data_IF_208792675208
#
_entry.id   IF_208792675208
#
_cell.length_a   1.000
_cell.length_b   1.000
_cell.length_c   1.000
_cell.angle_alpha   90.00
_cell.angle_beta   90.00
_cell.angle_gamma   90.00
#
_symmetry.space_group_name_H-M   'P 1'
#
loop_
_entity.id
_entity.type
_entity.pdbx_description
1 polymer ?
#
# COMPACT_ATOMS: atom_id res chain seq x y z
N UNK A 1 9.47 18.47 9.65
CA UNK A 1 10.13 17.53 9.06
C UNK A 1 10.72 17.22 10.33
N UNK A 2 11.15 18.25 10.93
CA UNK A 2 12.45 17.60 12.31
C UNK A 2 11.72 17.57 13.19
N UNK A 3 10.73 17.97 13.25
CA UNK A 3 10.03 17.80 14.95
C UNK A 3 9.06 16.68 15.11
N UNK A 4 9.13 15.35 14.16
CA UNK A 4 8.40 14.61 14.30
C UNK A 4 9.44 13.45 14.05
N UNK A 5 10.64 13.55 13.53
CA UNK A 5 11.73 12.75 13.51
C UNK A 5 12.03 11.85 14.41
N UNK A 6 12.38 12.53 15.54
CA UNK A 6 12.91 12.16 16.75
C UNK A 6 11.84 11.03 17.15
N UNK A 7 10.21 11.67 17.51
CA UNK A 7 9.31 10.91 18.35
C UNK A 7 9.09 9.25 17.27
N UNK A 8 9.44 9.68 15.76
CA UNK A 8 8.83 8.43 15.31
C UNK A 8 10.35 7.48 15.44
N UNK A 9 11.03 7.81 15.26
CA UNK A 9 12.27 6.83 15.84
C UNK A 9 12.55 6.24 17.47
N UNK A 10 12.03 7.12 18.35
CA UNK A 10 11.87 6.64 19.93
C UNK A 10 11.06 5.57 19.77
N UNK A 11 10.06 6.12 18.87
CA UNK A 11 8.82 4.64 19.26
C UNK A 11 9.39 3.48 18.47
N UNK A 12 9.86 3.46 17.83
CA UNK A 12 10.89 1.80 17.03
C UNK A 12 11.72 1.30 17.79
N UNK A 13 12.57 1.72 18.87
CA UNK A 13 13.19 0.97 20.20
C UNK A 13 12.26 0.24 20.55
N UNK A 14 11.28 0.01 21.56
CA UNK A 14 10.35 -1.03 21.96
C UNK A 14 9.92 -2.26 21.10
N UNK A 15 9.64 -1.67 19.87
CA UNK A 15 9.17 -2.82 18.63
C UNK A 15 10.31 -3.32 18.10
N UNK A 16 11.73 -3.68 17.92
CA UNK A 16 12.55 -3.88 17.01
C UNK A 16 12.72 -4.90 16.51
N UNK A 17 11.97 -6.03 17.56
CA UNK A 17 12.22 -7.89 17.59
C UNK A 17 11.19 -7.53 16.23
N UNK A 18 10.22 -7.09 16.11
CA UNK A 18 8.82 -6.51 15.22
C UNK A 18 9.36 -6.22 13.81
N UNK A 19 10.84 -6.08 13.80
CA UNK A 19 11.63 -5.93 12.03
C UNK A 19 12.41 -6.34 12.01
N UNK A 20 12.68 -6.81 10.88
CA UNK A 20 13.69 -7.09 9.80
C UNK A 20 15.07 -6.14 9.29
N UNK A 21 15.60 -6.05 10.44
CA UNK A 21 17.18 -5.20 10.16
C UNK A 21 18.21 -5.22 9.02
N UNK A 22 17.17 -6.02 7.83
CA UNK A 22 18.68 -6.42 6.58
C UNK A 22 18.80 -5.32 5.65
N UNK A 23 17.87 -4.26 5.41
CA UNK A 23 17.90 -3.49 4.57
C UNK A 23 18.81 -1.99 5.35
N UNK A 24 18.48 -1.85 6.61
CA UNK A 24 18.73 -0.90 7.45
C UNK A 24 19.46 -1.39 8.79
N UNK A 25 20.62 -0.31 8.92
CA UNK A 25 21.88 -0.52 10.01
C UNK A 25 21.03 -0.63 11.50
N UNK A 26 20.47 0.35 11.36
CA UNK A 26 19.88 1.00 12.39
C UNK A 26 18.54 1.81 12.70
N UNK A 27 17.65 1.98 13.54
CA UNK A 27 16.94 2.99 13.70
C UNK A 27 16.86 4.70 12.87
N UNK A 28 18.57 4.79 13.71
CA UNK A 28 18.54 6.16 12.75
C UNK A 28 19.06 6.45 11.17
N UNK A 29 19.36 5.04 10.42
CA UNK A 29 20.37 4.79 9.50
C UNK A 29 18.19 4.77 8.50
N UNK A 30 16.96 4.06 9.37
CA UNK A 30 15.71 4.20 8.70
C UNK A 30 15.32 6.00 8.86
N UNK A 31 15.35 6.66 9.81
CA UNK A 31 15.27 7.74 10.25
C UNK A 31 15.87 8.94 8.54
N UNK A 32 17.16 8.74 8.64
CA UNK A 32 17.86 9.55 7.91
C UNK A 32 17.14 9.16 5.90
N UNK A 33 16.87 7.99 5.67
CA UNK A 33 16.46 7.16 4.83
C UNK A 33 14.99 8.17 4.40
N UNK A 34 13.72 7.67 5.62
CA UNK A 34 12.68 8.34 5.53
C UNK A 34 13.14 9.72 5.29
N UNK A 35 13.73 10.51 5.72
CA UNK A 35 13.98 11.95 5.61
C UNK A 35 14.17 12.31 3.87
N UNK A 36 15.97 11.58 3.65
CA UNK A 36 16.10 11.89 2.02
C UNK A 36 14.98 11.77 1.23
N UNK A 37 14.65 10.47 1.26
CA UNK A 37 12.89 10.28 0.63
C UNK A 37 11.91 11.51 0.69
N UNK A 38 11.81 11.85 1.74
CA UNK A 38 10.62 13.13 2.11
C UNK A 38 11.49 14.45 1.50
N UNK A 39 12.22 14.59 1.01
CA UNK A 39 13.02 15.75 0.38
C UNK A 39 12.89 15.58 -1.04
N UNK A 40 13.11 14.63 -1.40
CA UNK A 40 13.27 13.99 -2.99
C UNK A 40 11.59 14.31 -3.46
N UNK A 41 10.76 13.84 -2.43
CA UNK A 41 8.99 14.03 -3.13
C UNK A 41 9.01 15.36 -2.92
N UNK A 42 8.90 16.10 -1.65
CA UNK A 42 8.56 18.00 -1.04
C UNK A 42 9.72 18.84 -2.78
N UNK A 43 10.75 18.42 -3.41
CA UNK A 43 11.80 18.99 -3.96
C UNK A 43 10.99 18.56 -5.36
N UNK A 44 10.32 17.80 -5.79
CA UNK A 44 9.41 17.41 -6.79
C UNK A 44 7.49 17.60 -6.95
N UNK A 45 7.53 17.44 -6.01
CA UNK A 45 6.04 17.61 -5.92
C UNK A 45 5.44 19.13 -6.24
N UNK A 46 5.64 20.40 -6.30
CA UNK A 46 5.14 21.47 -6.95
C UNK A 46 5.28 21.51 -8.48
N UNK A 47 6.52 21.40 -8.65
CA UNK A 47 6.83 20.74 -10.59
C UNK A 47 5.58 19.66 -10.86
N UNK A 48 5.83 18.47 -10.14
CA UNK A 48 4.72 17.60 -10.40
C UNK A 48 3.61 17.93 -10.85
N UNK A 49 3.18 18.47 -9.49
CA UNK A 49 1.50 18.79 -9.58
C UNK A 49 0.83 19.54 -10.57
N UNK A 50 1.88 20.80 -10.87
CA UNK A 50 1.51 21.53 -12.11
C UNK A 50 1.52 20.52 -13.55
N UNK A 51 2.35 19.87 -13.65
CA UNK A 51 2.43 18.54 -14.76
C UNK A 51 1.61 18.06 -14.11
N UNK A 52 0.38 17.49 -13.57
CA UNK A 52 -0.24 16.84 -13.36
C UNK A 52 -0.25 15.16 -13.33
N UNK A 53 1.17 15.02 -12.76
CA UNK A 53 1.66 14.22 -11.82
C UNK A 53 1.00 13.85 -10.86
N UNK A 54 0.69 14.79 -9.91
CA UNK A 54 -0.07 14.62 -8.63
C UNK A 54 -1.77 15.27 -8.58
N UNK A 55 -2.60 14.22 -8.58
CA UNK A 55 -4.09 14.68 -8.56
C UNK A 55 -5.00 14.21 -6.98
N UNK A 56 -5.17 15.43 -6.64
CA UNK A 56 -6.42 15.00 -5.28
C UNK A 56 -7.69 13.64 -5.77
N UNK A 57 -7.67 13.03 -4.85
CA UNK A 57 -8.62 11.98 -5.38
C UNK A 57 -8.89 11.35 -3.74
N UNK A 58 -9.99 10.65 -3.76
CA UNK A 58 -10.12 9.86 -2.68
C UNK A 58 -10.64 8.52 -3.00
N UNK A 59 -10.17 7.25 -2.35
CA UNK A 59 -11.14 5.85 -2.89
C UNK A 59 -12.13 6.05 -1.89
N UNK A 60 -13.34 5.60 -2.10
CA UNK A 60 -13.43 4.53 -3.57
C UNK A 60 -13.84 4.97 -4.68
N UNK A 61 -13.92 6.57 -4.82
CA UNK A 61 -14.61 6.90 -5.98
C UNK A 61 -12.91 8.15 -6.48
N UNK A 62 -12.58 7.60 -7.89
CA UNK A 62 -11.59 8.09 -8.65
C UNK A 62 -11.91 9.12 -10.07
N UNK A 63 -11.55 9.94 -10.25
CA UNK A 63 -11.96 10.68 -11.67
C UNK A 63 -10.90 10.46 -12.54
N UNK A 64 -10.81 9.30 -12.19
CA UNK A 64 -9.88 8.52 -13.42
C UNK A 64 -10.84 7.81 -14.82
N UNK A 65 -10.91 7.75 -16.09
CA UNK A 65 -11.28 6.73 -16.60
C UNK A 65 -11.27 5.08 -16.40
N UNK A 66 -12.47 4.48 -17.47
CA UNK A 66 -11.90 3.31 -17.22
C UNK A 66 -10.54 2.80 -17.87
N UNK A 67 -9.77 1.50 -17.31
CA UNK A 67 -8.50 1.10 -18.02
C UNK A 67 -7.37 2.24 -18.31
N UNK A 68 -7.46 3.53 -17.63
CA UNK A 68 -6.59 4.52 -18.18
C UNK A 68 -4.88 4.26 -17.54
N UNK A 69 -4.97 3.44 -16.65
CA UNK A 69 -3.51 2.67 -15.95
C UNK A 69 -3.07 1.31 -16.21
N UNK A 70 -2.27 1.15 -16.49
CA UNK A 70 -1.50 -0.20 -16.48
C UNK A 70 -1.23 -0.89 -15.28
N UNK A 71 -1.26 -0.32 -14.17
CA UNK A 71 -0.92 -0.45 -12.72
C UNK A 71 -1.14 0.70 -12.01
N UNK A 72 -2.19 0.30 -10.70
CA UNK A 72 -1.99 0.80 -9.07
C UNK A 72 -1.64 0.13 -8.28
N UNK A 73 -0.74 1.11 -7.69
CA UNK A 73 0.01 0.85 -6.31
C UNK A 73 -0.56 1.17 -5.24
N UNK A 74 -1.25 0.30 -4.26
CA UNK A 74 -1.84 0.44 -3.08
C UNK A 74 -0.61 0.16 -1.86
N UNK A 75 -0.37 1.30 -1.23
CA UNK A 75 0.59 0.89 -0.18
C UNK A 75 -0.11 0.94 1.56
N UNK A 76 0.31 1.34 2.34
CA UNK A 76 -0.23 1.28 3.83
C UNK A 76 -1.05 2.42 3.77
N UNK A 77 -2.36 2.04 2.70
CA UNK A 77 -3.74 2.74 3.31
C UNK A 77 -4.93 1.50 3.59
N UNK A 78 -4.91 0.63 2.50
CA UNK A 78 -6.10 -0.48 2.82
C UNK A 78 -5.97 -1.06 4.33
N UNK A 79 -5.29 -2.36 4.50
CA UNK A 79 -4.80 -3.13 5.38
C UNK A 79 -4.29 -3.04 6.71
N UNK A 80 -3.42 -1.32 6.56
CA UNK A 80 -2.92 -1.25 7.65
C UNK A 80 -4.31 -0.69 8.59
N UNK A 81 -5.74 -0.38 7.80
CA UNK A 81 -6.50 0.31 8.69
C UNK A 81 -7.50 -0.68 8.55
N UNK A 82 -7.57 -1.61 9.06
CA UNK A 82 -8.74 -2.66 8.75
C UNK A 82 -9.30 -2.35 9.77
N UNK A 83 -9.28 -1.79 11.57
CA UNK A 83 -10.06 -1.61 12.14
C UNK A 83 -10.93 -0.48 12.01
N UNK A 84 -10.51 0.91 11.33
CA UNK A 84 -10.60 2.04 10.96
C UNK A 84 -11.70 2.30 9.26
N UNK A 85 -10.98 1.42 8.74
CA UNK A 85 -12.12 1.14 7.34
C UNK A 85 -12.57 -0.02 7.65
N UNK A 86 -14.11 -0.01 6.96
CA UNK A 86 -15.13 -1.05 6.72
C UNK A 86 -14.68 -2.38 5.49
N UNK A 87 -15.43 -3.08 5.81
CA UNK A 87 -14.76 -3.92 4.97
C UNK A 87 -15.57 -3.58 3.40
N UNK A 88 -16.67 -3.08 3.53
CA UNK A 88 -17.54 -2.40 2.31
C UNK A 88 -16.39 -1.62 1.49
N UNK A 89 -15.79 -0.53 2.71
CA UNK A 89 -14.56 0.20 1.63
C UNK A 89 -13.46 -0.31 0.76
N UNK A 90 -13.00 -1.34 1.84
CA UNK A 90 -11.96 -1.90 0.91
C UNK A 90 -12.47 -2.49 -0.15
N UNK A 91 -13.41 -3.50 -0.26
CA UNK A 91 -14.10 -3.72 -1.72
C UNK A 91 -14.63 -3.15 -2.57
N UNK A 92 -15.02 -1.59 -2.33
CA UNK A 92 -15.62 -0.39 -3.17
C UNK A 92 -13.98 -0.27 -3.42
N UNK A 93 -13.12 0.50 -2.56
CA UNK A 93 -11.39 0.76 -3.01
C UNK A 93 -11.11 0.19 -3.83
N UNK A 94 -10.67 -1.58 -3.92
CA UNK A 94 -9.68 -2.38 -4.44
C UNK A 94 -10.75 -2.37 -5.86
N UNK A 95 -12.06 -2.44 -6.03
CA UNK A 95 -13.07 -2.21 -7.01
C UNK A 95 -12.27 -1.31 -8.05
N UNK A 96 -12.23 0.28 -7.55
CA UNK A 96 -12.50 0.83 -8.19
C UNK A 96 -10.98 1.10 -8.74
N UNK A 97 -9.59 0.68 -7.98
CA UNK A 97 -8.58 1.04 -8.33
C UNK A 97 -8.25 -0.55 -9.63
N UNK A 98 -9.28 -1.56 -9.63
CA UNK A 98 -9.46 -2.49 -10.70
C UNK A 98 -10.14 -1.57 -12.02
N UNK A 99 -11.10 -0.79 -11.58
CA UNK A 99 -11.83 0.08 -12.81
C UNK A 99 -10.87 1.11 -13.41
N UNK A 100 -9.79 1.85 -13.07
CA UNK A 100 -8.99 2.70 -13.87
C UNK A 100 -7.70 1.74 -14.18
N UNK A 101 -7.13 0.55 -13.12
CA UNK A 101 -6.16 0.18 -13.80
C UNK A 101 -6.25 -1.40 -14.28
N UNK A 102 -4.84 -1.38 -15.29
CA UNK A 102 -5.24 -2.98 -15.68
C UNK A 102 -4.75 -4.38 -14.36
N UNK A 103 -3.77 -3.80 -13.72
CA UNK A 103 -2.97 -4.66 -12.44
C UNK A 103 -2.92 -3.77 -11.44
N UNK A 104 -3.85 -4.22 -10.18
CA UNK A 104 -3.66 -3.63 -8.86
C UNK A 104 -2.75 -4.42 -8.20
N UNK A 105 -1.53 -3.76 -7.44
CA UNK A 105 -0.59 -4.53 -6.19
C UNK A 105 -1.01 -3.72 -5.07
N UNK A 106 -1.24 -4.51 -4.05
CA UNK A 106 -1.56 -4.07 -2.83
C UNK A 106 -0.44 -4.60 -1.41
N UNK A 107 0.31 -3.54 -1.22
CA UNK A 107 1.19 -4.19 -0.21
C UNK A 107 1.39 -2.96 0.94
N UNK A 108 2.00 -3.40 2.30
CA UNK A 108 1.73 -4.82 3.20
C UNK A 108 0.01 -5.31 2.93
N UNK A 109 0.27 -6.28 3.32
CA UNK A 109 -1.01 -6.82 3.69
C UNK A 109 -1.14 -7.37 5.09
N UNK A 110 -0.76 -6.24 5.86
CA UNK A 110 -0.73 -6.38 7.50
C UNK A 110 -1.22 -5.29 8.13
N UNK A 111 -2.01 -5.08 9.22
CA UNK A 111 -2.24 -4.32 10.16
C UNK A 111 -2.05 -3.30 10.97
N UNK A 112 -2.15 -2.74 11.73
CA UNK A 112 -1.85 -1.93 12.61
C UNK A 112 -0.83 -3.15 14.09
N UNK A 113 -1.70 -4.29 13.98
CA UNK A 113 -0.99 -4.93 15.24
C UNK A 113 -0.09 -6.14 14.22
N UNK A 114 0.34 -5.62 13.07
CA UNK A 114 1.72 -6.51 12.30
C UNK A 114 0.67 -7.96 12.06
N UNK A 115 -0.87 -7.35 12.23
CA UNK A 115 -1.03 -8.94 12.09
C UNK A 115 -1.95 -9.20 10.17
N UNK A 116 -1.90 -10.38 9.34
CA UNK A 116 -2.93 -10.32 8.38
C UNK A 116 -4.03 -9.46 8.24
N UNK A 117 -4.36 -9.04 7.52
CA UNK A 117 -5.92 -8.00 7.75
C UNK A 117 -7.20 -8.96 7.73
N UNK A 118 -8.50 -9.09 8.79
CA UNK A 118 -9.06 -9.51 8.68
C UNK A 118 -9.87 -9.58 7.60
N UNK A 119 -9.89 -8.15 6.71
CA UNK A 119 -10.72 -8.10 5.21
C UNK A 119 -9.70 -9.56 3.90
N UNK A 120 -8.58 -9.88 4.13
CA UNK A 120 -8.13 -10.27 3.38
C UNK A 120 -8.45 -11.49 2.26
N UNK A 121 -9.13 -12.51 3.45
CA UNK A 121 -9.72 -13.47 2.56
C UNK A 121 -11.08 -13.77 1.65
N UNK A 122 -11.65 -12.84 2.57
CA UNK A 122 -13.23 -12.13 2.17
C UNK A 122 -12.90 -11.28 0.79
N UNK A 123 -12.37 -10.38 0.71
CA UNK A 123 -11.81 -9.25 -0.21
C UNK A 123 -11.42 -10.54 -2.02
N UNK A 124 -10.31 -11.59 -1.47
CA UNK A 124 -9.74 -12.15 -1.87
C UNK A 124 -11.42 -13.32 -2.69
N UNK A 125 -12.06 -13.56 -1.91
CA UNK A 125 -13.10 -14.35 -2.40
C UNK A 125 -13.84 -13.55 -3.14
N UNK A 126 -14.47 -12.26 -2.59
CA UNK A 126 -15.43 -11.97 -3.76
C UNK A 126 -15.05 -11.33 -5.21
N UNK A 127 -13.68 -10.74 -5.05
CA UNK A 127 -12.99 -10.30 -5.91
C UNK A 127 -12.99 -11.53 -7.06
N UNK A 128 -12.88 -12.70 -6.88
CA UNK A 128 -12.75 -14.06 -7.53
C UNK A 128 -14.00 -14.36 -8.22
N UNK A 129 -14.99 -13.79 -7.54
CA UNK A 129 -15.95 -14.67 -7.85
C UNK A 129 -16.54 -13.22 -8.39
N UNK A 130 -16.21 -11.75 -8.61
CA UNK A 130 -16.86 -11.29 -9.68
C UNK A 130 -16.00 -10.97 -11.01
N UNK A 131 -14.81 -12.25 -10.89
CA UNK A 131 -13.95 -12.67 -12.41
C UNK A 131 -12.60 -12.09 -12.03
N UNK A 132 -11.99 -11.43 -11.32
CA UNK A 132 -10.85 -10.92 -10.91
C UNK A 132 -9.98 -12.24 -11.00
N UNK A 133 -8.24 -12.29 -11.26
CA UNK A 133 -7.52 -12.90 -10.52
C UNK A 133 -7.07 -12.21 -9.57
N UNK A 134 -6.79 -12.88 -8.75
CA UNK A 134 -5.85 -12.68 -7.39
C UNK A 134 -5.01 -13.98 -6.90
N UNK A 135 -3.52 -13.28 -6.71
CA UNK A 135 -2.77 -13.64 -6.07
C UNK A 135 -1.92 -13.06 -5.27
N UNK A 136 -1.27 -13.90 -3.88
CA UNK A 136 -0.78 -13.53 -3.24
C UNK A 136 0.83 -13.87 -3.17
N UNK A 137 1.61 -13.04 -3.34
CA UNK A 137 3.43 -13.22 -3.96
C UNK A 137 3.98 -13.11 -2.81
N UNK A 138 5.13 -13.44 -2.46
CA UNK A 138 6.51 -13.11 -1.91
C UNK A 138 7.03 -11.87 -2.29
N UNK A 139 7.52 -11.08 -2.01
CA UNK A 139 8.36 -9.42 -2.23
C UNK A 139 9.22 -9.79 -1.91
N UNK A 140 11.11 -9.32 -2.24
CA UNK A 140 12.16 -9.40 -1.61
C UNK A 140 12.11 -8.53 -0.19
N UNK A 141 11.26 -7.53 -0.33
CA UNK A 141 11.05 -6.38 0.80
C UNK A 141 10.58 -6.79 2.10
N UNK A 142 11.54 -6.91 2.89
CA UNK A 142 10.57 -7.21 4.42
C UNK A 142 11.55 -6.27 5.36
N UNK A 143 10.27 -5.26 6.03
CA UNK A 143 10.66 -4.54 6.84
C UNK A 143 9.86 -4.59 7.94
N UNK A 144 8.92 -5.25 8.10
CA UNK A 144 7.92 -5.66 9.20
C UNK A 144 7.73 -7.39 8.89
N UNK A 145 8.41 -7.98 10.45
CA UNK A 145 8.29 -9.31 9.96
C UNK A 145 6.76 -10.02 9.74
N UNK A 146 7.34 -10.91 8.95
CA UNK A 146 6.08 -11.89 8.19
C UNK A 146 5.15 -10.52 7.06
N UNK A 147 5.58 -9.40 6.91
CA UNK A 147 5.36 -8.15 6.27
C UNK A 147 5.66 -8.40 4.77
N UNK A 148 5.75 -9.64 4.09
CA UNK A 148 6.70 -9.83 2.76
C UNK A 148 6.02 -10.46 1.48
N UNK A 149 4.49 -10.00 1.73
CA UNK A 149 3.10 -10.41 0.76
C UNK A 149 2.83 -9.37 0.14
N UNK A 150 2.47 -9.50 -0.93
CA UNK A 150 1.89 -8.18 -1.98
C UNK A 150 0.51 -9.41 -2.48
N UNK A 151 -0.21 -8.58 -2.64
CA UNK A 151 -2.02 -9.52 -3.45
C UNK A 151 -1.76 -7.97 -4.77
N UNK A 152 -1.63 -9.10 -5.55
CA UNK A 152 -2.17 -8.73 -6.94
C UNK A 152 -3.14 -9.56 -7.41
N UNK A 153 -4.12 -8.05 -8.06
CA UNK A 153 -5.08 -8.15 -9.01
C UNK A 153 -5.92 -8.27 -9.92
N UNK A 154 -5.82 -8.62 -10.73
CA UNK A 154 -5.49 -8.27 -12.42
C UNK A 154 -7.22 -9.09 -13.12
N UNK A 155 -7.19 -8.03 -14.08
CA UNK A 155 -8.34 -8.34 -15.22
C UNK A 155 -9.02 -9.51 -15.09
N UNK A 156 -10.06 -9.93 -15.08
CA UNK A 156 -11.08 -10.30 -15.02
C UNK A 156 -10.23 -11.83 -16.09
N UNK A 157 -10.36 -12.94 -15.91
CA UNK A 157 -10.13 -14.28 -16.53
C UNK A 157 -11.21 -14.39 -17.32
N UNK A 158 -10.86 -13.75 -19.37
CA UNK A 158 -11.81 -14.01 -20.21
C UNK A 158 -11.55 -15.62 -20.47
N UNK A 159 -13.09 -16.34 -19.87
CA UNK A 159 -13.56 -18.08 -20.28
C UNK A 159 -13.17 -17.60 -21.82
N UNK A 160 -12.27 -18.91 -22.02
CA UNK A 160 -11.67 -18.92 -23.22
C UNK A 160 -12.64 -20.22 -23.61
#
# INVERSE_FOLDING_TARGET
IDETYDRVVDQLWPILDSYVWTEFADPAALGRHRRVTMQRFLADYEAGRSQGRYAAGELPVLDFADNQFDLALCSHLLFLYSEQLSYEFHLAAVTEMCRVARQVRIFPLLDLAVQPSCHLAPLQADLAAQGYQVAIVPVDYEFQRGGNRMMVVSAKAVDR
#
